data_IF_887117532796
#
_entry.id   IF_887117532796
#
_cell.length_a   1.000
_cell.length_b   1.000
_cell.length_c   1.000
_cell.angle_alpha   90.00
_cell.angle_beta   90.00
_cell.angle_gamma   90.00
#
_symmetry.space_group_name_H-M   'P 1'
#
loop_
_entity.id
_entity.type
_entity.pdbx_description
1 polymer ?
#
# COMPACT_ATOMS: atom_id res chain seq x y z
N UNK A 1 4.83 7.90 8.53
CA UNK A 1 3.69 7.69 9.15
C UNK A 1 3.11 8.89 9.45
N UNK A 2 3.13 9.39 10.21
CA UNK A 2 1.73 10.77 10.19
C UNK A 2 1.37 11.04 9.61
N UNK A 3 1.75 11.18 8.31
CA UNK A 3 1.10 11.75 7.06
C UNK A 3 0.08 11.05 6.59
N UNK A 4 -0.32 9.38 6.91
CA UNK A 4 -1.10 8.88 6.76
C UNK A 4 -2.11 8.52 7.71
N UNK A 5 -1.49 8.32 8.94
CA UNK A 5 -3.06 8.29 9.90
C UNK A 5 -4.08 9.45 9.76
N UNK A 6 -5.08 9.56 8.88
CA UNK A 6 -6.25 9.87 8.90
C UNK A 6 -7.11 9.46 8.72
N UNK A 7 -8.36 10.22 9.74
CA UNK A 7 -9.75 10.09 9.84
C UNK A 7 -10.07 9.40 8.17
N UNK A 8 -9.35 10.58 6.90
CA UNK A 8 -10.28 10.29 5.64
C UNK A 8 -10.28 9.12 4.93
N UNK A 9 -8.75 8.95 4.86
CA UNK A 9 -8.05 7.24 4.49
C UNK A 9 -9.03 6.21 5.41
N UNK A 10 -8.97 6.21 6.36
CA UNK A 10 -9.71 5.28 7.05
C UNK A 10 -11.34 4.88 7.04
N UNK A 11 -12.20 6.11 6.55
CA UNK A 11 -13.03 6.02 6.05
C UNK A 11 -13.19 5.46 4.88
N UNK A 12 -12.75 6.24 4.25
CA UNK A 12 -12.45 5.55 2.77
C UNK A 12 -12.22 4.26 2.32
N UNK A 13 -11.00 3.44 3.00
CA UNK A 13 -11.27 1.91 3.41
C UNK A 13 -12.29 0.96 3.97
N UNK A 14 -12.69 1.71 4.75
CA UNK A 14 -14.00 1.54 5.43
C UNK A 14 -15.40 1.20 4.78
N UNK A 15 -15.45 2.58 3.84
CA UNK A 15 -16.46 2.57 3.04
C UNK A 15 -16.99 1.70 1.65
N UNK A 16 -15.43 1.07 1.45
CA UNK A 16 -15.20 0.20 0.92
C UNK A 16 -15.76 -1.53 1.27
N UNK A 17 -14.97 -1.61 2.05
CA UNK A 17 -15.54 -2.83 2.50
C UNK A 17 -16.98 -3.51 1.94
N UNK A 18 -18.17 -2.73 1.85
CA UNK A 18 -19.03 -3.05 1.72
C UNK A 18 -18.92 -3.43 0.01
N UNK A 19 -17.96 -3.69 -0.95
CA UNK A 19 -18.06 -3.95 -1.91
C UNK A 19 -16.95 -5.24 -1.93
N UNK A 20 -16.48 -6.12 -0.86
CA UNK A 20 -15.93 -7.07 -0.99
C UNK A 20 -16.34 -8.22 -2.09
N UNK A 21 -17.21 -8.53 -1.75
CA UNK A 21 -18.24 -9.77 -2.46
C UNK A 21 -18.49 -8.85 -4.08
N UNK A 22 -19.25 -7.74 -4.30
CA UNK A 22 -19.98 -7.33 -5.08
C UNK A 22 -18.93 -6.53 -6.63
N UNK A 23 -17.74 -5.78 -5.99
CA UNK A 23 -16.85 -5.69 -6.58
C UNK A 23 -15.53 -5.16 -6.20
N UNK A 24 -14.98 -6.33 -6.16
CA UNK A 24 -13.34 -6.43 -5.63
C UNK A 24 -12.61 -6.04 -6.08
N UNK A 25 -12.31 -5.78 -7.48
CA UNK A 25 -11.47 -5.30 -8.09
C UNK A 25 -11.53 -3.28 -7.43
N UNK A 26 -12.63 -3.09 -7.12
CA UNK A 26 -12.19 -1.56 -6.29
C UNK A 26 -12.24 -2.10 -4.54
N UNK A 27 -12.07 -2.61 -4.10
CA UNK A 27 -12.27 -3.04 -2.59
C UNK A 27 -10.50 -3.23 -2.66
N UNK A 28 -10.30 -4.18 -3.37
CA UNK A 28 -8.77 -4.74 -3.18
C UNK A 28 -7.86 -3.76 -4.34
N UNK A 29 -8.38 -3.17 -5.24
CA UNK A 29 -7.39 -2.15 -5.50
C UNK A 29 -7.22 -0.90 -4.57
N UNK A 30 -7.94 -0.55 -4.30
CA UNK A 30 -8.30 0.79 -3.08
C UNK A 30 -7.27 0.42 -2.09
N UNK A 31 -7.48 -0.93 -1.15
CA UNK A 31 -6.60 -1.55 -0.22
C UNK A 31 -4.96 -2.04 -0.99
N UNK A 32 -5.17 -2.10 -1.97
CA UNK A 32 -3.62 -2.10 -2.52
C UNK A 32 -3.05 -0.98 -2.38
N UNK A 33 -3.29 0.04 -2.89
CA UNK A 33 -2.95 1.24 -3.30
C UNK A 33 -2.59 1.90 -2.23
N UNK A 34 -3.16 1.79 -1.01
CA UNK A 34 -2.87 2.08 0.20
C UNK A 34 -1.97 1.74 0.67
N UNK A 35 -1.68 0.33 0.74
CA UNK A 35 -0.78 -0.80 1.71
C UNK A 35 0.69 -0.17 0.64
N UNK A 36 0.46 -0.34 -0.61
CA UNK A 36 2.10 -0.01 -1.35
C UNK A 36 2.03 1.70 -0.77
N UNK A 37 1.47 2.42 -1.00
CA UNK A 37 1.95 3.85 -0.13
C UNK A 37 2.64 4.02 1.22
N UNK A 38 1.99 2.95 2.26
CA UNK A 38 2.43 2.76 3.70
C UNK A 38 3.56 1.98 3.34
N UNK A 39 4.08 1.05 3.05
CA UNK A 39 4.84 -0.03 2.94
C UNK A 39 6.33 1.38 2.05
N UNK A 40 6.30 1.91 1.04
CA UNK A 40 6.89 3.09 0.97
C UNK A 40 7.60 3.44 1.52
N UNK A 41 5.87 4.42 2.20
CA UNK A 41 6.20 5.38 3.41
C UNK A 41 7.77 4.97 4.80
N UNK A 42 7.12 3.38 5.22
CA UNK A 42 7.78 2.42 6.35
C UNK A 42 9.40 2.04 5.34
N UNK A 43 9.29 2.14 4.34
CA UNK A 43 10.72 1.31 3.43
C UNK A 43 11.76 3.01 3.62
N UNK A 44 11.25 4.19 3.29
CA UNK A 44 11.83 5.29 3.20
C UNK A 44 11.93 5.85 4.71
N UNK A 45 11.59 5.03 5.39
CA UNK A 45 11.56 6.09 6.81
C UNK A 45 12.53 4.80 8.02
N UNK A 46 12.82 3.48 7.66
CA UNK A 46 13.48 2.73 7.96
C UNK A 46 14.75 1.49 7.40
N UNK A 47 14.50 1.94 6.50
CA UNK A 47 15.45 1.34 5.02
C UNK A 47 16.68 2.26 4.91
N UNK A 48 17.75 1.17 4.57
CA UNK A 48 18.77 1.73 4.01
C UNK A 48 18.81 2.66 3.66
N UNK A 49 20.38 4.11 4.16
CA UNK A 49 20.62 4.72 3.87
C UNK A 49 21.47 5.03 2.38
N UNK A 50 21.44 5.64 1.87
CA UNK A 50 22.00 5.44 0.07
C UNK A 50 22.73 7.24 0.84
N UNK A 51 24.18 7.07 -0.43
CA UNK A 51 24.91 8.41 -0.84
C UNK A 51 23.95 9.19 -1.40
N UNK A 52 22.55 9.09 -2.00
CA UNK A 52 21.88 9.75 -2.56
C UNK A 52 20.53 10.08 -1.33
N UNK A 53 20.74 9.44 -0.17
CA UNK A 53 19.85 10.31 0.74
C UNK A 53 18.71 8.37 1.08
N UNK A 54 17.41 8.66 1.87
CA UNK A 54 16.87 7.52 1.86
C UNK A 54 16.40 6.26 0.69
N UNK A 55 16.81 5.31 1.06
CA UNK A 55 16.46 4.37 -0.75
C UNK A 55 14.96 4.36 -0.71
N UNK A 56 14.60 4.80 -2.14
CA UNK A 56 13.62 4.20 -2.68
C UNK A 56 13.10 2.54 -2.56
N UNK A 57 11.51 2.18 -2.67
CA UNK A 57 11.49 0.89 -3.05
C UNK A 57 11.80 0.27 -4.35
N UNK A 58 11.71 1.19 -5.01
CA UNK A 58 12.21 1.15 -7.06
C UNK A 58 13.39 0.24 -7.24
N UNK A 59 13.45 -0.72 -8.07
CA UNK A 59 14.35 -1.91 -8.12
C UNK A 59 15.00 -2.46 -6.97
N UNK A 60 13.64 -2.95 -5.98
CA UNK A 60 14.14 -4.24 -4.95
C UNK A 60 13.04 -4.95 -5.55
N UNK A 61 13.34 -6.56 -4.89
CA UNK A 61 12.58 -7.57 -5.47
C UNK A 61 11.53 -7.61 -4.14
N UNK A 62 10.10 -7.69 -4.52
CA UNK A 62 9.03 -8.09 -3.35
C UNK A 62 8.32 -9.20 -4.15
N UNK A 63 8.03 -10.02 -2.93
CA UNK A 63 7.30 -11.32 -2.80
C UNK A 63 5.63 -10.56 -2.25
N UNK A 64 4.92 -11.09 -3.06
CA UNK A 64 3.23 -11.26 -2.69
C UNK A 64 3.01 -12.03 -2.69
N UNK A 65 2.56 -12.54 -1.26
CA UNK A 65 1.94 -13.77 -0.87
C UNK A 65 0.40 -13.84 -0.86
N UNK A 66 -0.47 -14.41 -1.70
CA UNK A 66 -1.81 -14.17 -1.40
C UNK A 66 -2.25 -12.94 -2.23
N UNK A 67 -1.55 -12.64 -3.47
CA UNK A 67 -1.43 -11.14 -3.99
C UNK A 67 -3.47 -11.70 -4.71
N UNK A 68 -3.84 -12.96 -4.54
CA UNK A 68 -5.16 -12.92 -5.84
C UNK A 68 -4.49 -12.43 -7.55
N UNK A 69 -5.62 -11.83 -8.26
CA UNK A 69 -5.27 -11.50 -9.56
C UNK A 69 -4.15 -10.37 -9.42
N UNK A 70 -3.40 -10.14 -8.82
CA UNK A 70 -2.39 -9.27 -8.62
C UNK A 70 -2.30 -7.95 -8.40
N UNK A 71 -3.29 -7.51 -7.16
CA UNK A 71 -3.64 -5.93 -7.06
C UNK A 71 -2.69 -5.06 -6.04
N UNK A 72 -1.61 -5.74 -5.14
CA UNK A 72 -0.57 -5.40 -4.76
C UNK A 72 0.74 -5.11 -5.57
N UNK A 73 0.96 -5.99 -6.63
CA UNK A 73 1.73 -6.22 -7.79
C UNK A 73 1.88 -4.74 -8.76
N UNK A 74 1.07 -3.82 -8.74
CA UNK A 74 0.79 -2.97 -9.73
C UNK A 74 1.97 -2.28 -9.75
#
# INVERSE_FOLDING_TARGET
MRRRATLRRSLGLLADFRFEQSDPDRFYGHLAADTVSILSDIWADAGPTTSAGRASLAGTRILDVGGGPGYFGQ
#
